data_IF_823489032826
#
_entry.id   IF_823489032826
#
_cell.length_a   1.000
_cell.length_b   1.000
_cell.length_c   1.000
_cell.angle_alpha   90.00
_cell.angle_beta   90.00
_cell.angle_gamma   90.00
#
_symmetry.space_group_name_H-M   'P 1'
#
loop_
_entity.id
_entity.type
_entity.pdbx_description
1 polymer ?
#
# COMPACT_ATOMS: atom_id res chain seq x y z
N UNK A 1 9.98 30.11 -5.38
CA UNK A 1 9.47 29.47 -3.97
C UNK A 1 8.75 28.00 -4.24
N UNK A 2 7.73 27.81 -4.94
CA UNK A 2 7.18 26.72 -4.88
C UNK A 2 8.05 25.50 -5.65
N UNK A 3 8.87 25.63 -6.06
CA UNK A 3 9.29 24.45 -6.72
C UNK A 3 11.07 24.14 -6.02
N UNK A 4 11.30 25.15 -5.19
CA UNK A 4 12.37 24.70 -4.09
C UNK A 4 11.97 23.85 -3.33
N UNK A 5 10.78 24.56 -2.55
CA UNK A 5 9.57 23.68 -1.37
C UNK A 5 9.64 22.22 -2.14
N UNK A 6 8.98 22.02 -3.01
CA UNK A 6 8.52 20.85 -4.10
C UNK A 6 9.95 19.60 -3.80
N UNK A 7 11.58 20.21 -4.48
CA UNK A 7 12.24 19.49 -4.70
C UNK A 7 12.67 19.00 -3.53
N UNK A 8 12.61 19.69 -2.30
CA UNK A 8 12.99 19.93 -0.61
C UNK A 8 11.99 18.47 -0.18
N UNK A 9 10.74 18.49 -1.12
CA UNK A 9 10.04 17.43 -0.52
C UNK A 9 8.91 17.66 0.63
N UNK A 10 8.82 19.04 0.65
CA UNK A 10 8.16 20.36 1.47
C UNK A 10 6.48 20.69 0.98
N UNK A 11 6.10 19.55 0.28
CA UNK A 11 4.82 19.44 -0.13
C UNK A 11 3.78 20.32 0.41
N UNK A 12 3.36 20.21 1.64
CA UNK A 12 2.45 20.79 2.35
C UNK A 12 2.80 22.56 2.62
N UNK A 13 4.08 22.36 2.89
CA UNK A 13 4.67 24.11 3.22
C UNK A 13 4.63 24.48 1.59
N UNK A 14 4.94 23.86 0.45
CA UNK A 14 4.55 24.35 -1.70
C UNK A 14 2.87 25.01 -1.25
N UNK A 15 2.32 23.96 -0.94
CA UNK A 15 0.68 24.27 -1.30
C UNK A 15 0.36 25.09 0.06
N UNK A 16 0.45 25.51 0.66
CA UNK A 16 0.09 26.31 1.80
C UNK A 16 1.03 28.06 1.61
N UNK A 17 2.13 28.11 1.03
CA UNK A 17 2.45 29.48 0.19
C UNK A 17 1.83 29.22 -1.13
N UNK A 18 1.26 28.48 -2.26
CA UNK A 18 0.20 28.86 -2.96
C UNK A 18 -0.64 29.29 -2.41
N UNK A 19 -1.42 29.22 -1.69
CA UNK A 19 -2.76 29.64 -0.87
C UNK A 19 -2.49 31.06 -0.31
N UNK A 20 -1.63 32.04 -0.14
CA UNK A 20 -1.27 32.47 0.57
C UNK A 20 -0.39 33.55 -0.11
N UNK A 21 -0.45 33.33 -2.17
CA UNK A 21 -0.24 34.38 -3.09
C UNK A 21 -1.12 35.22 -3.05
N UNK A 22 -0.34 36.54 -3.31
CA UNK A 22 -1.43 37.54 -3.77
C UNK A 22 -2.15 37.34 -4.85
N UNK A 23 -1.75 36.71 -5.73
CA UNK A 23 -2.13 36.52 -6.91
C UNK A 23 -2.40 35.03 -7.75
N UNK A 24 -3.73 35.01 -8.83
CA UNK A 24 -3.87 33.88 -8.93
C UNK A 24 -2.75 33.05 -9.60
N UNK A 25 -2.17 31.43 -8.82
CA UNK A 25 -1.40 30.77 -9.29
C UNK A 25 -1.84 30.15 -10.48
N UNK A 26 -0.91 29.71 -11.35
CA UNK A 26 -0.94 29.75 -12.88
C UNK A 26 -0.93 28.09 -13.01
N UNK A 27 -0.75 27.57 -13.82
CA UNK A 27 -0.98 25.62 -14.37
C UNK A 27 0.39 25.41 -13.86
N UNK A 28 1.44 26.43 -14.63
CA UNK A 28 2.70 26.10 -13.95
C UNK A 28 3.40 25.55 -12.33
N UNK A 29 2.46 26.35 -11.64
CA UNK A 29 2.48 26.43 -10.35
C UNK A 29 2.41 25.04 -9.71
N UNK A 30 0.65 24.81 -10.32
CA UNK A 30 -0.12 23.50 -9.85
C UNK A 30 0.68 22.40 -10.29
N UNK A 31 1.05 22.33 -11.33
CA UNK A 31 2.06 21.32 -12.20
C UNK A 31 3.67 20.94 -11.17
N UNK A 32 4.06 22.02 -10.61
CA UNK A 32 5.21 22.03 -10.06
C UNK A 32 4.66 21.23 -8.85
N UNK A 33 3.92 21.65 -7.77
CA UNK A 33 3.05 20.85 -6.97
C UNK A 33 2.56 19.32 -6.87
N UNK A 34 1.92 18.87 -8.21
CA UNK A 34 1.65 18.14 -8.52
C UNK A 34 2.74 16.95 -9.12
N UNK A 35 3.67 17.24 -9.73
CA UNK A 35 4.95 16.56 -9.96
C UNK A 35 5.58 16.18 -8.50
N UNK A 36 5.80 17.09 -7.44
CA UNK A 36 5.81 16.89 -6.07
C UNK A 36 5.63 15.92 -5.26
N UNK A 37 3.76 16.16 -5.09
CA UNK A 37 2.64 15.19 -4.87
C UNK A 37 3.17 13.73 -5.41
N UNK A 38 3.46 13.65 -6.75
CA UNK A 38 3.40 12.30 -7.30
C UNK A 38 4.88 11.44 -6.48
N UNK A 39 5.84 12.41 -6.52
CA UNK A 39 7.15 12.09 -6.23
C UNK A 39 6.94 11.76 -4.51
N UNK A 40 6.20 12.04 -3.84
CA UNK A 40 6.89 12.15 -2.36
C UNK A 40 4.89 11.33 -1.85
N UNK A 41 4.76 10.96 -2.71
CA UNK A 41 3.17 10.17 -2.21
C UNK A 41 1.88 11.02 -1.56
N UNK A 42 1.98 12.23 -1.56
CA UNK A 42 0.80 12.71 -1.22
C UNK A 42 -0.54 13.13 -2.33
N UNK A 43 -1.44 11.91 -2.07
CA UNK A 43 -1.89 12.07 -2.68
C UNK A 43 -3.42 12.79 -2.70
N UNK A 44 -3.95 13.42 -1.61
CA UNK A 44 -5.11 14.29 -1.71
C UNK A 44 -4.25 15.90 -1.81
N UNK A 45 -3.22 16.21 -1.98
CA UNK A 45 -3.03 17.21 -2.44
C UNK A 45 -2.69 17.11 -4.24
N UNK A 46 -2.33 15.92 -4.19
CA UNK A 46 -2.09 15.94 -5.45
C UNK A 46 -4.19 15.77 -6.60
N UNK A 47 -4.64 15.88 -6.04
CA UNK A 47 -5.99 15.64 -6.18
C UNK A 47 -6.93 17.03 -6.19
N UNK A 48 -6.00 17.59 -5.25
CA UNK A 48 -6.30 19.67 -5.11
C UNK A 48 -5.77 20.14 -6.43
N UNK A 49 -4.56 20.05 -6.55
CA UNK A 49 -3.66 20.10 -7.63
C UNK A 49 -4.43 19.88 -8.89
N UNK A 50 -4.52 18.61 -9.45
CA UNK A 50 -5.62 18.19 -10.27
C UNK A 50 -6.90 19.22 -10.34
N UNK A 51 -7.68 19.12 -9.38
CA UNK A 51 -8.82 20.04 -9.64
C UNK A 51 -8.31 21.37 -10.37
N UNK A 52 -7.46 22.02 -9.86
CA UNK A 52 -6.86 23.20 -9.99
C UNK A 52 -6.37 23.44 -11.47
N UNK A 53 -6.16 22.40 -11.97
CA UNK A 53 -4.90 22.11 -13.43
C UNK A 53 -6.34 21.93 -14.40
N UNK A 54 -7.62 21.27 -14.10
CA UNK A 54 -8.61 20.87 -15.05
C UNK A 54 -9.10 22.14 -15.63
N UNK A 55 -9.20 23.28 -14.15
CA UNK A 55 -9.90 24.51 -14.63
C UNK A 55 -9.18 25.25 -15.43
N UNK A 56 -7.46 25.25 -15.70
CA UNK A 56 -6.56 25.92 -15.91
C UNK A 56 -5.81 25.11 -17.65
N UNK A 57 -6.05 24.30 -17.53
CA UNK A 57 -5.52 23.48 -18.77
C UNK A 57 -6.00 21.89 -18.77
N UNK A 58 -7.30 22.12 -18.82
CA UNK A 58 -7.58 20.63 -19.21
C UNK A 58 -7.59 19.42 -19.76
N UNK A 59 -6.94 19.71 -21.06
CA UNK A 59 -6.63 18.77 -21.91
C UNK A 59 -4.83 18.50 -21.67
N UNK A 60 -4.46 19.08 -20.93
CA UNK A 60 -2.68 18.65 -20.36
C UNK A 60 -2.37 16.91 -20.12
N UNK A 61 -2.31 16.30 -20.75
CA UNK A 61 -1.90 14.91 -20.97
C UNK A 61 -0.91 14.40 -19.86
N UNK A 62 0.45 15.48 -19.69
CA UNK A 62 1.17 14.99 -18.41
C UNK A 62 0.59 15.12 -17.15
N UNK A 63 -0.56 15.83 -16.76
CA UNK A 63 -1.45 15.69 -15.52
C UNK A 63 -1.67 14.11 -15.28
N UNK A 64 -2.33 13.54 -16.65
CA UNK A 64 -2.91 12.59 -15.74
C UNK A 64 -1.78 11.48 -15.94
N UNK A 65 -0.91 11.30 -16.35
CA UNK A 65 0.40 10.49 -16.49
C UNK A 65 1.23 10.86 -15.13
N UNK A 66 0.89 11.69 -14.30
CA UNK A 66 1.39 11.62 -13.35
C UNK A 66 0.38 11.29 -12.16
N UNK A 67 -0.76 11.53 -12.24
CA UNK A 67 -1.61 11.13 -11.29
C UNK A 67 -2.10 9.36 -11.87
N UNK A 68 -1.44 8.34 -12.47
CA UNK A 68 -1.75 7.05 -12.93
C UNK A 68 -0.62 7.27 -12.22
N UNK A 69 0.47 7.63 -12.17
CA UNK A 69 1.56 6.97 -11.39
C UNK A 69 1.66 7.30 -9.60
N UNK A 70 1.10 8.42 -9.26
CA UNK A 70 0.73 8.24 -8.12
C UNK A 70 -0.17 7.19 -7.58
N UNK A 71 -1.05 6.82 -8.09
CA UNK A 71 -2.01 6.09 -7.68
C UNK A 71 -1.57 4.59 -7.62
N UNK A 72 -0.71 4.17 -8.51
CA UNK A 72 0.51 2.87 -8.79
C UNK A 72 1.07 2.78 -7.56
N UNK A 73 1.88 3.74 -7.28
CA UNK A 73 2.76 3.84 -6.46
C UNK A 73 2.45 3.54 -5.00
N UNK A 74 1.07 4.44 -4.36
CA UNK A 74 0.32 4.15 -3.33
C UNK A 74 -0.20 2.88 -3.40
N UNK A 75 -0.80 1.89 -4.62
CA UNK A 75 -0.92 0.61 -4.73
C UNK A 75 -0.35 -0.12 -4.57
N UNK A 76 1.37 -0.08 -5.00
CA UNK A 76 2.44 -0.96 -4.84
C UNK A 76 3.06 -1.05 -3.55
N UNK A 77 2.77 0.61 -2.95
CA UNK A 77 3.30 0.90 -1.52
C UNK A 77 2.43 -0.47 -0.46
N UNK A 78 0.78 -0.26 -0.65
CA UNK A 78 0.11 -0.96 -0.28
C UNK A 78 0.07 -2.31 -0.55
N UNK A 79 0.47 -2.89 -1.08
CA UNK A 79 0.87 -4.18 -1.86
C UNK A 79 2.14 -5.19 -0.83
N UNK A 80 2.81 -4.32 -0.92
CA UNK A 80 4.34 -4.03 -0.40
C UNK A 80 4.53 -4.15 0.83
N UNK A 81 3.39 -3.49 1.62
CA UNK A 81 3.49 -3.55 3.31
C UNK A 81 2.27 -4.79 3.36
N UNK A 82 1.76 -5.47 2.68
CA UNK A 82 1.18 -6.57 3.04
C UNK A 82 2.03 -7.99 2.27
N UNK A 83 3.38 -7.85 1.62
CA UNK A 83 3.72 -9.17 1.44
C UNK A 83 4.72 -9.21 2.91
N UNK A 84 5.42 -8.26 3.35
CA UNK A 84 6.19 -8.31 4.93
C UNK A 84 5.79 -9.14 5.70
N UNK A 85 5.18 -9.51 5.87
CA UNK A 85 4.18 -10.22 6.96
C UNK A 85 5.05 -11.62 7.49
N UNK A 86 5.40 -11.64 8.87
CA UNK A 86 6.48 -12.62 9.12
C UNK A 86 5.61 -14.22 8.95
N UNK A 87 4.48 -13.97 9.39
CA UNK A 87 3.92 -15.62 8.91
C UNK A 87 3.66 -16.02 7.90
N UNK A 88 3.37 -15.14 6.72
CA UNK A 88 3.46 -15.28 5.42
C UNK A 88 4.89 -16.12 5.07
N UNK A 89 5.49 -15.74 5.21
CA UNK A 89 7.38 -15.88 4.81
C UNK A 89 7.50 -17.21 5.71
N UNK A 90 7.04 -17.37 6.81
CA UNK A 90 7.88 -18.28 7.79
C UNK A 90 6.86 -19.39 7.07
N UNK A 91 5.35 -19.57 6.51
CA UNK A 91 4.82 -20.95 6.01
C UNK A 91 5.57 -20.61 4.78
N UNK A 92 5.52 -19.38 3.58
CA UNK A 92 5.97 -20.01 2.62
C UNK A 92 7.57 -20.49 2.87
N UNK A 93 8.30 -20.21 3.27
CA UNK A 93 9.46 -20.90 3.40
C UNK A 93 9.53 -21.97 4.19
N UNK A 94 8.42 -22.84 4.64
CA UNK A 94 7.88 -24.23 5.06
C UNK A 94 7.96 -25.19 4.06
N UNK A 95 6.77 -24.37 3.49
CA UNK A 95 6.27 -25.29 2.49
C UNK A 95 7.75 -25.78 0.97
N UNK A 96 8.72 -25.07 1.02
CA UNK A 96 9.45 -24.77 0.14
C UNK A 96 10.46 -26.44 0.84
N UNK A 97 11.11 -25.69 2.34
CA UNK A 97 12.02 -26.65 2.94
C UNK A 97 11.53 -27.69 3.70
N UNK A 98 10.47 -28.48 3.65
CA UNK A 98 9.64 -29.39 4.38
C UNK A 98 9.29 -30.24 3.44
N UNK A 99 9.43 -31.63 3.80
CA UNK A 99 9.00 -32.58 2.69
C UNK A 99 7.22 -32.66 3.25
N UNK A 100 6.51 -32.78 1.63
CA UNK A 100 5.52 -32.80 1.32
C UNK A 100 4.31 -33.70 2.49
N UNK A 101 3.55 -33.07 2.67
CA UNK A 101 2.41 -33.50 3.94
C UNK A 101 3.03 -33.43 5.20
N UNK A 102 4.17 -32.82 5.06
CA UNK A 102 4.36 -32.45 6.90
C UNK A 102 3.48 -31.02 7.19
N UNK A 103 2.72 -31.14 8.56
CA UNK A 103 2.38 -30.08 9.34
C UNK A 103 2.89 -29.40 9.12
N UNK A 104 2.92 -27.64 9.13
CA UNK A 104 3.74 -26.56 9.24
C UNK A 104 3.17 -26.35 10.52
N UNK A 105 4.24 -25.43 11.49
CA UNK A 105 3.70 -24.86 12.76
C UNK A 105 4.47 -23.36 12.45
N UNK A 106 3.89 -22.18 12.39
CA UNK A 106 4.41 -20.76 12.81
C UNK A 106 3.78 -20.40 14.26
N UNK A 107 4.55 -20.04 15.19
CA UNK A 107 3.95 -19.08 16.31
C UNK A 107 5.02 -17.61 15.96
N UNK A 108 3.59 -16.50 16.79
CA UNK A 108 3.78 -15.35 16.68
C UNK A 108 3.50 -15.11 17.66
N UNK A 109 4.20 -13.80 17.99
CA UNK A 109 3.60 -12.91 19.56
C UNK A 109 2.50 -11.33 18.76
N UNK A 110 2.21 -11.48 18.04
CA UNK A 110 1.38 -10.32 17.51
C UNK A 110 0.58 -11.55 17.13
N UNK A 111 -1.01 -10.67 16.94
CA UNK A 111 -2.48 -10.82 16.58
C UNK A 111 -2.12 -11.23 14.59
N UNK A 112 -2.65 -12.36 14.10
CA UNK A 112 -2.57 -12.40 12.76
C UNK A 112 -3.63 -11.20 12.22
N UNK A 113 -3.29 -10.90 10.91
CA UNK A 113 -3.96 -10.06 10.07
C UNK A 113 -5.08 -10.68 9.24
N UNK A 114 -6.36 -10.05 9.07
CA UNK A 114 -7.24 -10.61 7.85
C UNK A 114 -6.61 -11.06 6.54
N UNK A 115 -5.87 -10.55 6.24
CA UNK A 115 -4.91 -10.75 4.99
C UNK A 115 -4.06 -11.93 4.73
N UNK A 116 -3.09 -11.84 6.20
CA UNK A 116 -2.58 -13.44 6.10
C UNK A 116 -3.28 -14.30 6.82
N UNK A 117 -4.36 -13.99 7.16
CA UNK A 117 -5.20 -15.75 7.27
C UNK A 117 -5.79 -15.61 5.97
N UNK A 118 -6.14 -14.91 5.11
CA UNK A 118 -6.74 -15.07 3.79
C UNK A 118 -6.04 -15.91 2.83
N UNK A 119 -4.65 -15.24 2.99
CA UNK A 119 -3.27 -16.51 2.23
C UNK A 119 -2.77 -17.66 2.69
N UNK A 120 -2.80 -17.23 4.39
CA UNK A 120 -2.23 -18.99 4.77
C UNK A 120 -3.68 -20.07 4.25
N UNK A 121 -4.83 -19.34 4.22
CA UNK A 121 -5.77 -20.18 4.17
C UNK A 121 -5.60 -20.67 2.61
N UNK A 122 -5.73 -19.67 1.57
CA UNK A 122 -5.03 -20.05 0.21
C UNK A 122 -4.09 -21.07 0.07
N UNK A 123 -3.04 -20.96 0.77
CA UNK A 123 -1.58 -21.98 1.04
C UNK A 123 -2.19 -22.85 1.49
N UNK A 124 -2.95 -23.48 2.49
CA UNK A 124 -2.90 -24.99 2.98
C UNK A 124 -4.08 -25.60 1.55
N UNK A 125 -5.46 -25.33 0.67
CA UNK A 125 -5.85 -24.85 -0.19
C UNK A 125 -5.16 -25.49 -1.21
N UNK A 126 -3.60 -25.15 -1.64
CA UNK A 126 -2.78 -25.25 -3.06
C UNK A 126 -1.96 -26.25 -2.72
N UNK A 127 -1.51 -26.42 -1.50
CA UNK A 127 -0.56 -27.31 -1.30
C UNK A 127 -0.86 -28.26 -0.64
N UNK A 128 -2.05 -28.60 -0.09
CA UNK A 128 -2.54 -29.64 0.65
C UNK A 128 -1.80 -29.38 2.07
N UNK A 129 -2.31 -29.21 2.48
CA UNK A 129 -1.01 -28.80 3.51
C UNK A 129 -1.71 -28.15 4.85
N UNK A 130 -1.73 -29.13 5.91
CA UNK A 130 -2.03 -28.74 7.35
C UNK A 130 -1.12 -27.63 8.16
N UNK A 131 -1.44 -26.51 8.41
CA UNK A 131 -0.82 -24.80 8.73
C UNK A 131 -1.39 -24.79 9.81
N UNK A 132 -1.07 -25.02 11.24
CA UNK A 132 -1.44 -23.92 12.49
C UNK A 132 -0.55 -22.91 13.03
N UNK A 133 -1.09 -21.73 12.38
CA UNK A 133 -0.43 -20.47 13.50
C UNK A 133 -1.08 -20.07 14.52
N UNK A 134 -0.05 -20.24 15.54
CA UNK A 134 -0.19 -19.72 16.95
C UNK A 134 -0.14 -18.20 17.29
N UNK A 135 -1.13 -17.24 17.25
CA UNK A 135 -0.98 -15.63 17.58
C UNK A 135 -1.09 -15.46 18.68
N UNK A 136 -0.81 -14.17 19.19
CA UNK A 136 -1.06 -13.59 20.66
C UNK A 136 -2.34 -13.89 21.47
N UNK A 137 -3.51 -14.08 20.36
CA UNK A 137 -4.97 -14.82 21.19
C UNK A 137 -5.43 -15.99 21.04
N UNK A 138 -4.88 -16.53 19.79
CA UNK A 138 -5.53 -18.41 19.70
C UNK A 138 -4.70 -19.15 19.03
N UNK A 139 -5.08 -20.06 18.43
CA UNK A 139 -4.94 -21.01 17.51
C UNK A 139 -5.46 -21.08 16.25
N UNK A 140 -5.12 -20.86 15.13
CA UNK A 140 -5.47 -20.65 13.71
C UNK A 140 -4.94 -22.19 13.41
N UNK A 141 -6.36 -23.33 13.44
CA UNK A 141 -5.69 -24.34 12.17
C UNK A 141 -6.16 -24.41 10.67
N UNK A 142 -5.20 -23.96 10.21
CA UNK A 142 -5.75 -23.37 8.48
C UNK A 142 -5.96 -25.26 7.50
N UNK A 143 -6.85 -25.65 7.02
CA UNK A 143 -7.45 -26.83 6.13
C UNK A 143 -7.79 -26.78 5.19
N UNK A 144 -7.70 -27.35 3.72
CA UNK A 144 -8.55 -27.39 2.63
C UNK A 144 -8.91 -25.80 2.61
N UNK A 145 -8.36 -24.64 2.41
CA UNK A 145 -8.79 -23.52 2.02
C UNK A 145 -9.84 -22.80 3.66
N UNK A 146 -9.85 -23.30 4.13
CA UNK A 146 -10.55 -22.94 5.74
C UNK A 146 -9.79 -22.76 7.14
N UNK A 147 -10.03 -22.10 8.01
CA UNK A 147 -9.62 -21.68 9.21
C UNK A 147 -10.80 -22.52 10.07
N UNK A 148 -10.03 -22.58 11.41
CA UNK A 148 -10.76 -23.56 12.85
C UNK A 148 -11.38 -22.13 13.39
N UNK A 149 -10.88 -20.90 13.02
CA UNK A 149 -11.60 -19.65 13.92
C UNK A 149 -12.71 -19.27 12.90
N UNK A 150 -13.06 -19.24 12.45
CA UNK A 150 -14.72 -19.04 11.31
C UNK A 150 -14.32 -17.45 10.74
N UNK A 151 -13.23 -17.04 10.43
CA UNK A 151 -13.00 -16.08 9.51
C UNK A 151 -13.09 -14.84 11.08
N UNK A 152 -12.46 -15.16 12.14
CA UNK A 152 -12.87 -14.46 13.49
C UNK A 152 -11.33 -14.48 13.72
N UNK A 153 -10.56 -13.45 12.92
CA UNK A 153 -9.12 -13.01 13.58
C UNK A 153 -8.56 -12.29 14.17
#
# INVERSE_FOLDING_TARGET
MVDLLARAGKVKQAHDYIQQMPMQPNSVIWRTLLGACTKFGHVELAEVARAKLLHLEPKHSGDYVLMSNLYASEQEEKENALVHHSEKIAVALMLVCSPPGTPIRVFNNLRICGDCHVVIKLMSKVYGREITVRDCSRFHHFRDGSCSCGDYW
#
